data_IF_038613166598
#
_entry.id   IF_038613166598
#
_cell.length_a   1.000
_cell.length_b   1.000
_cell.length_c   1.000
_cell.angle_alpha   90.00
_cell.angle_beta   90.00
_cell.angle_gamma   90.00
#
_symmetry.space_group_name_H-M   'P 1'
#
loop_
_entity.id
_entity.type
_entity.pdbx_description
1 polymer ?
#
# COMPACT_ATOMS: atom_id res chain seq x y z
N UNK A 1 -53.78 -20.72 -3.61
CA UNK A 1 -51.97 -21.77 -3.36
C UNK A 1 -51.44 -20.87 -3.88
N UNK A 2 -50.87 -19.86 -4.50
CA UNK A 2 -49.92 -18.94 -4.85
C UNK A 2 -48.72 -18.84 -3.33
N UNK A 3 -49.61 -17.88 -2.61
CA UNK A 3 -49.50 -17.78 -1.29
C UNK A 3 -48.31 -18.52 -0.78
N UNK A 4 -49.48 -19.92 -0.10
CA UNK A 4 -48.67 -20.47 0.23
C UNK A 4 -47.41 -21.46 -0.12
N UNK A 5 -47.28 -21.86 -1.65
CA UNK A 5 -46.66 -21.90 -2.27
C UNK A 5 -45.55 -21.03 -2.16
N UNK A 6 -45.55 -19.63 -2.52
CA UNK A 6 -44.57 -18.87 -2.33
C UNK A 6 -43.76 -18.56 -0.92
N UNK A 7 -44.46 -19.04 0.06
CA UNK A 7 -44.23 -18.93 1.84
C UNK A 7 -43.19 -20.12 1.85
N UNK A 8 -43.25 -21.49 1.66
CA UNK A 8 -42.53 -22.61 1.26
C UNK A 8 -41.28 -22.55 0.56
N UNK A 9 -41.27 -21.15 -0.20
CA UNK A 9 -39.33 -21.25 -0.65
C UNK A 9 -38.70 -20.45 0.28
N UNK A 10 -39.34 -19.99 1.02
CA UNK A 10 -38.80 -19.02 2.24
C UNK A 10 -37.80 -19.31 3.19
N UNK A 11 -36.67 -19.46 3.66
CA UNK A 11 -36.74 -19.87 4.94
C UNK A 11 -37.14 -20.06 6.35
N UNK A 12 -37.76 -18.79 6.40
CA UNK A 12 -38.77 -18.30 7.44
C UNK A 12 -39.74 -17.34 6.99
N UNK A 13 -40.68 -17.21 7.81
CA UNK A 13 -41.87 -16.28 7.22
C UNK A 13 -42.94 -16.53 7.63
N UNK A 14 -43.85 -15.38 7.38
CA UNK A 14 -45.56 -15.84 7.49
C UNK A 14 -46.30 -15.17 6.55
N UNK A 15 -47.61 -15.89 6.16
CA UNK A 15 -48.50 -15.52 5.02
C UNK A 15 -49.80 -14.77 5.82
N UNK A 16 -50.71 -13.74 5.66
CA UNK A 16 -51.81 -13.92 6.12
C UNK A 16 -52.62 -13.37 4.97
N UNK A 17 -54.04 -13.40 5.13
CA UNK A 17 -54.89 -13.27 4.51
C UNK A 17 -56.09 -12.77 5.54
N UNK A 18 -56.04 -11.56 5.36
CA UNK A 18 -57.48 -10.39 6.09
C UNK A 18 -58.13 -9.46 5.34
N UNK A 19 -59.31 -9.67 5.65
CA UNK A 19 -60.62 -8.53 4.89
C UNK A 19 -60.10 -9.12 3.16
N UNK A 20 -59.64 -9.73 2.77
CA UNK A 20 -59.39 -10.09 1.41
C UNK A 20 -57.63 -9.41 0.89
N UNK A 21 -57.27 -8.64 2.19
CA UNK A 21 -55.65 -8.11 1.52
C UNK A 21 -54.63 -9.51 1.79
N UNK A 22 -53.80 -9.85 1.12
CA UNK A 22 -52.44 -10.80 0.72
C UNK A 22 -51.50 -10.05 1.76
N UNK A 23 -50.60 -10.95 2.85
CA UNK A 23 -49.44 -10.03 2.95
C UNK A 23 -48.42 -11.33 3.15
N UNK A 24 -47.27 -11.11 2.63
CA UNK A 24 -46.24 -12.20 2.48
C UNK A 24 -45.10 -11.48 3.05
N UNK A 25 -44.38 -12.25 4.44
CA UNK A 25 -43.01 -11.47 4.97
C UNK A 25 -42.40 -12.73 5.32
N UNK A 26 -40.91 -12.37 4.73
CA UNK A 26 -39.98 -13.63 5.03
C UNK A 26 -38.84 -13.29 4.89
N UNK A 27 -37.89 -14.47 4.57
CA UNK A 27 -36.33 -14.49 4.56
C UNK A 27 -35.86 -15.36 3.62
N UNK A 28 -35.66 -15.03 2.25
CA UNK A 28 -35.28 -15.67 1.04
C UNK A 28 -34.23 -16.46 1.13
N UNK A 29 -33.77 -17.56 0.70
CA UNK A 29 -32.54 -18.24 1.21
C UNK A 29 -31.34 -17.63 0.54
N UNK A 30 -31.72 -17.09 -0.91
CA UNK A 30 -30.96 -16.63 -1.65
C UNK A 30 -31.84 -15.30 -2.82
N UNK A 31 -31.01 -14.68 -3.37
CA UNK A 31 -31.49 -13.56 -4.24
C UNK A 31 -32.26 -13.88 -5.42
N UNK A 32 -31.84 -15.16 -5.90
CA UNK A 32 -32.99 -15.69 -7.06
C UNK A 32 -33.94 -16.15 -6.25
N UNK A 33 -34.34 -17.06 -5.42
CA UNK A 33 -35.31 -16.70 -4.35
C UNK A 33 -36.32 -15.69 -4.43
N UNK A 34 -35.16 -15.31 -3.72
CA UNK A 34 -36.12 -13.79 -3.06
C UNK A 34 -36.80 -12.84 -4.51
N UNK A 35 -36.13 -13.03 -5.77
CA UNK A 35 -36.76 -12.60 -6.98
C UNK A 35 -37.58 -13.11 -7.68
N UNK A 36 -37.84 -14.65 -7.66
CA UNK A 36 -38.92 -15.72 -7.67
C UNK A 36 -40.33 -15.21 -7.14
N UNK A 37 -40.10 -15.11 -5.91
CA UNK A 37 -41.43 -14.74 -4.81
C UNK A 37 -41.46 -13.21 -5.27
N UNK A 38 -40.93 -12.54 -5.33
CA UNK A 38 -41.22 -10.94 -6.00
C UNK A 38 -42.12 -10.98 -7.31
N UNK A 39 -41.38 -11.92 -8.24
CA UNK A 39 -42.30 -11.37 -9.50
C UNK A 39 -43.37 -12.73 -9.31
N UNK A 40 -43.12 -13.53 -8.58
CA UNK A 40 -44.69 -14.25 -8.13
C UNK A 40 -45.88 -13.64 -7.83
N UNK A 41 -45.07 -12.53 -6.38
CA UNK A 41 -46.28 -11.55 -5.61
C UNK A 41 -46.79 -10.93 -6.42
N UNK A 42 -46.36 -9.96 -7.44
CA UNK A 42 -46.80 -8.55 -7.72
C UNK A 42 -47.78 -8.50 -8.48
N UNK A 43 -48.39 -9.67 -9.50
CA UNK A 43 -49.41 -9.98 -10.09
C UNK A 43 -51.15 -9.72 -9.16
N UNK A 44 -50.21 -10.32 -7.90
CA UNK A 44 -51.32 -10.73 -6.96
C UNK A 44 -51.91 -9.51 -5.89
N UNK A 45 -51.26 -8.60 -6.08
CA UNK A 45 -51.36 -7.52 -5.09
C UNK A 45 -50.82 -7.62 -3.61
N UNK A 46 -49.88 -8.53 -3.53
CA UNK A 46 -49.47 -9.19 -1.86
C UNK A 46 -48.54 -7.62 -1.46
N UNK A 47 -49.34 -7.58 -0.40
CA UNK A 47 -47.81 -6.63 0.17
C UNK A 47 -46.62 -7.69 0.74
N UNK A 48 -45.67 -7.60 0.17
CA UNK A 48 -44.48 -8.17 0.06
C UNK A 48 -43.15 -7.24 0.87
N UNK A 49 -42.86 -8.51 2.05
CA UNK A 49 -42.02 -7.48 2.99
C UNK A 49 -41.16 -8.97 3.19
N UNK A 50 -39.87 -8.69 2.46
CA UNK A 50 -38.73 -9.46 2.22
C UNK A 50 -37.81 -9.11 2.86
N UNK A 51 -37.26 -10.23 3.95
CA UNK A 51 -35.72 -9.81 4.34
C UNK A 51 -34.40 -9.87 3.16
N UNK A 52 -33.13 -9.29 3.62
CA UNK A 52 -32.31 -9.42 2.04
C UNK A 52 -31.89 -11.05 2.20
N UNK A 53 -31.35 -11.55 1.07
CA UNK A 53 -30.92 -12.78 1.03
C UNK A 53 -29.80 -13.28 1.77
N UNK A 54 -29.62 -14.39 2.34
CA UNK A 54 -28.78 -14.99 2.81
C UNK A 54 -27.23 -15.06 1.69
N UNK A 55 -26.52 -15.00 1.99
CA UNK A 55 -25.38 -15.21 0.87
C UNK A 55 -24.12 -15.77 1.87
N UNK A 56 -23.53 -16.78 1.53
CA UNK A 56 -22.19 -17.80 2.30
C UNK A 56 -21.18 -17.30 2.26
N UNK A 57 -20.65 -16.23 0.37
CA UNK A 57 -19.60 -15.76 0.62
C UNK A 57 -19.59 -14.05 0.74
N UNK A 58 -19.48 -14.27 2.08
CA UNK A 58 -19.87 -12.20 2.48
C UNK A 58 -18.58 -11.85 1.81
N UNK A 59 -18.65 -10.95 1.11
CA UNK A 59 -17.38 -10.20 0.39
C UNK A 59 -17.77 -8.54 0.91
N UNK A 60 -16.99 -7.69 1.05
CA UNK A 60 -16.92 -6.34 0.74
C UNK A 60 -15.35 -6.03 0.72
N UNK A 61 -15.68 -5.30 -0.40
CA UNK A 61 -14.23 -4.72 -0.77
C UNK A 61 -13.83 -3.19 -1.41
N UNK A 62 -13.33 -2.60 -0.73
CA UNK A 62 -13.36 -1.07 -0.34
C UNK A 62 -11.97 -0.60 -1.07
N UNK A 63 -12.13 0.71 -2.28
CA UNK A 63 -11.24 0.79 -2.97
C UNK A 63 -11.05 2.11 -2.68
N UNK A 64 -9.76 2.65 -2.07
CA UNK A 64 -9.29 4.03 -2.49
C UNK A 64 -8.87 4.81 -3.61
N UNK A 65 -9.52 5.58 -4.20
CA UNK A 65 -8.43 6.32 -5.67
C UNK A 65 -8.90 7.90 -5.84
N UNK A 66 -8.07 8.78 -6.03
CA UNK A 66 -8.62 10.09 -6.13
C UNK A 66 -9.24 10.94 -5.26
N UNK A 67 -8.84 10.28 -3.66
CA UNK A 67 -9.19 10.86 -2.63
C UNK A 67 -10.61 10.11 -2.05
N UNK A 68 -11.34 9.27 -2.95
CA UNK A 68 -12.79 9.00 -2.26
C UNK A 68 -12.49 7.22 -2.43
N UNK A 69 -13.30 6.55 -1.55
CA UNK A 69 -13.09 5.47 -0.98
C UNK A 69 -14.80 4.93 -1.52
N UNK A 70 -14.68 4.28 -2.71
CA UNK A 70 -15.52 3.32 -3.16
C UNK A 70 -15.58 1.68 -1.91
N UNK A 71 -17.29 1.51 -1.79
CA UNK A 71 -17.03 0.64 -1.07
C UNK A 71 -18.52 -0.40 -2.32
N UNK A 72 -18.32 -1.74 -2.23
CA UNK A 72 -18.85 -2.48 -3.00
C UNK A 72 -19.05 -3.75 -2.42
N UNK A 73 -19.71 -4.68 -2.76
CA UNK A 73 -20.39 -6.15 -2.03
C UNK A 73 -21.09 -6.07 -1.20
N UNK A 74 -20.91 -6.83 0.08
CA UNK A 74 -22.50 -6.68 1.19
C UNK A 74 -22.35 -6.21 2.39
N UNK A 75 -23.73 -5.47 2.84
CA UNK A 75 -23.81 -5.58 4.05
C UNK A 75 -25.16 -5.94 4.72
N UNK A 76 -25.28 -5.86 6.16
CA UNK A 76 -26.30 -6.64 6.54
C UNK A 76 -27.93 -6.43 6.59
N UNK A 77 -27.79 -4.98 6.52
CA UNK A 77 -28.49 -4.29 6.81
C UNK A 77 -28.96 -2.53 6.36
N UNK A 78 -30.08 -1.59 6.01
CA UNK A 78 -29.73 -0.73 5.58
C UNK A 78 -29.02 0.38 6.42
N UNK A 79 -29.58 -0.05 7.45
CA UNK A 79 -28.44 1.44 8.63
C UNK A 79 -27.11 0.95 8.60
N UNK A 80 -26.37 -0.05 8.32
CA UNK A 80 -25.55 0.01 8.48
C UNK A 80 -24.67 0.25 6.82
N UNK A 81 -25.32 0.13 5.33
CA UNK A 81 -25.17 0.84 4.54
C UNK A 81 -25.96 2.60 4.33
N UNK A 82 -26.17 2.94 5.23
CA UNK A 82 -26.17 4.13 5.70
C UNK A 82 -25.27 5.03 6.57
N UNK A 83 -24.98 4.03 6.91
CA UNK A 83 -23.71 4.31 8.24
C UNK A 83 -22.77 4.61 7.11
N UNK A 84 -22.35 3.83 6.22
CA UNK A 84 -21.15 3.90 5.39
C UNK A 84 -21.27 5.11 4.67
N UNK A 85 -22.36 5.60 3.90
CA UNK A 85 -22.87 6.23 3.14
C UNK A 85 -22.69 7.75 3.45
N UNK A 86 -22.98 8.33 5.11
CA UNK A 86 -22.76 8.89 5.78
C UNK A 86 -21.21 9.51 6.35
N UNK A 87 -20.14 8.55 6.08
CA UNK A 87 -18.69 8.74 6.21
C UNK A 87 -18.06 9.43 5.08
N UNK A 88 -17.41 10.65 5.10
CA UNK A 88 -17.18 11.66 4.39
C UNK A 88 -15.91 10.67 3.95
N UNK A 89 -16.18 11.23 2.02
CA UNK A 89 -14.92 10.46 1.16
C UNK A 89 -15.66 8.92 1.24
N UNK A 90 -16.82 8.05 1.40
CA UNK A 90 -16.82 7.22 1.61
C UNK A 90 -18.03 7.07 -0.01
N UNK A 91 -18.14 6.32 -0.94
CA UNK A 91 -19.05 6.35 -2.05
C UNK A 91 -19.85 4.49 -1.27
N UNK A 92 -20.62 4.35 -1.09
CA UNK A 92 -21.30 3.10 -0.60
C UNK A 92 -22.83 3.22 -1.83
N UNK A 93 -22.93 3.23 -2.87
CA UNK A 93 -23.84 3.37 -4.10
C UNK A 93 -24.06 1.80 -4.60
N UNK A 94 -22.62 1.81 -4.28
CA UNK A 94 -22.49 -0.16 -5.29
C UNK A 94 -22.55 -1.09 -3.66
N UNK A 95 -23.13 -0.93 -2.85
CA UNK A 95 -23.20 -1.85 -1.82
C UNK A 95 -24.68 -2.85 -1.91
N UNK A 96 -25.12 -3.94 -1.73
CA UNK A 96 -26.09 -4.46 -1.86
C UNK A 96 -26.20 -4.66 -0.18
N UNK A 97 -27.60 -4.96 0.21
CA UNK A 97 -28.21 -5.45 1.32
C UNK A 97 -28.05 -7.52 1.08
N UNK A 98 -27.72 -7.83 2.41
CA UNK A 98 -27.52 -9.51 2.66
C UNK A 98 -27.40 -9.96 4.12
N UNK A 99 -27.72 -11.04 4.11
CA UNK A 99 -27.81 -11.26 5.37
C UNK A 99 -26.63 -12.77 4.99
N UNK A 100 -25.84 -13.26 6.21
CA UNK A 100 -24.49 -14.28 6.40
C UNK A 100 -23.46 -13.61 6.26
N UNK A 101 -23.61 -12.16 7.38
CA UNK A 101 -22.68 -11.16 7.56
C UNK A 101 -21.77 -11.78 8.85
N UNK A 102 -20.51 -12.01 8.79
CA UNK A 102 -19.92 -12.98 9.79
C UNK A 102 -19.60 -11.92 11.00
N UNK A 103 -19.33 -12.47 12.48
CA UNK A 103 -19.38 -12.12 13.48
C UNK A 103 -17.99 -10.51 13.35
N UNK A 104 -18.16 -9.70 14.29
CA UNK A 104 -17.53 -8.64 13.83
C UNK A 104 -17.46 -7.90 12.46
N UNK A 105 -18.17 -8.50 11.81
CA UNK A 105 -17.80 -7.89 10.21
C UNK A 105 -17.99 -6.27 10.20
N UNK A 106 -18.92 -5.40 11.16
CA UNK A 106 -18.08 -3.80 11.34
C UNK A 106 -17.46 -3.89 11.80
N UNK A 107 -16.50 -3.90 12.53
CA UNK A 107 -15.56 -3.67 13.33
C UNK A 107 -14.70 -3.82 12.01
N UNK A 108 -14.53 -5.05 11.49
CA UNK A 108 -13.78 -4.85 9.89
C UNK A 108 -13.71 -3.93 9.00
N UNK A 109 -15.04 -3.00 8.94
CA UNK A 109 -15.18 -2.66 7.70
C UNK A 109 -14.35 -0.83 8.33
N UNK A 110 -14.86 -0.99 9.78
CA UNK A 110 -14.23 0.12 10.48
C UNK A 110 -12.65 0.27 10.70
N UNK A 111 -12.21 -0.83 10.18
CA UNK A 111 -10.40 -1.04 9.91
C UNK A 111 -9.92 -1.15 9.11
N UNK A 112 -10.99 -1.32 8.11
CA UNK A 112 -10.26 -1.18 6.58
C UNK A 112 -10.37 0.35 6.23
N UNK A 113 -11.67 1.00 6.36
CA UNK A 113 -12.18 2.29 5.79
C UNK A 113 -11.05 3.21 6.63
N UNK A 114 -10.51 2.87 7.87
CA UNK A 114 -9.41 3.76 8.59
C UNK A 114 -7.95 3.59 8.08
N UNK A 115 -7.42 2.56 7.85
CA UNK A 115 -6.63 2.11 6.95
C UNK A 115 -6.44 2.35 5.41
N UNK A 116 -7.40 2.46 4.56
CA UNK A 116 -7.49 3.48 3.51
C UNK A 116 -7.33 4.53 3.66
N UNK A 117 -7.95 5.36 5.20
CA UNK A 117 -7.77 7.01 5.30
C UNK A 117 -6.23 7.40 5.27
N UNK A 118 -5.18 6.51 5.57
CA UNK A 118 -3.63 6.65 5.71
C UNK A 118 -3.25 6.47 4.15
N UNK A 119 -3.88 6.48 3.12
CA UNK A 119 -3.50 5.80 1.73
C UNK A 119 -3.56 6.61 0.51
N UNK A 120 -2.61 7.28 0.07
CA UNK A 120 -2.90 7.87 -1.35
C UNK A 120 -3.58 6.66 -2.23
N UNK A 121 -3.54 5.88 -1.87
CA UNK A 121 -4.31 5.01 -2.84
C UNK A 121 -4.16 3.43 -2.47
N UNK A 122 -4.96 2.88 -2.43
CA UNK A 122 -4.88 0.92 -1.90
C UNK A 122 -6.37 0.35 -2.17
N UNK A 123 -6.22 -0.86 -2.01
CA UNK A 123 -7.58 -1.54 -2.08
C UNK A 123 -7.73 -2.65 -0.85
N UNK A 124 -8.69 -3.08 -0.09
CA UNK A 124 -8.79 -4.04 0.41
C UNK A 124 -9.94 -4.56 0.49
N UNK A 125 -9.87 -6.20 0.81
CA UNK A 125 -11.05 -7.02 0.87
C UNK A 125 -11.53 -7.57 2.11
N UNK A 126 -12.37 -7.63 2.76
CA UNK A 126 -12.80 -8.74 3.46
C UNK A 126 -13.91 -9.77 2.88
N UNK A 127 -13.25 -11.07 3.18
CA UNK A 127 -14.03 -12.06 2.76
C UNK A 127 -14.25 -13.43 4.26
N UNK A 128 -15.38 -13.14 4.69
CA UNK A 128 -15.76 -13.69 5.88
C UNK A 128 -14.81 -12.91 7.04
N UNK A 129 -13.78 -13.75 7.80
CA UNK A 129 -13.40 -12.83 8.45
C UNK A 129 -12.00 -12.80 8.01
N UNK A 130 -11.35 -12.92 7.19
CA UNK A 130 -9.98 -12.20 6.42
C UNK A 130 -10.08 -10.93 5.69
N UNK A 131 -9.57 -10.48 6.00
CA UNK A 131 -8.72 -9.11 5.53
C UNK A 131 -7.68 -9.23 5.05
N UNK A 132 -7.78 -8.85 3.63
CA UNK A 132 -6.73 -8.54 2.88
C UNK A 132 -6.13 -6.86 2.03
N UNK A 133 -4.94 -6.57 2.28
CA UNK A 133 -4.60 -5.11 2.27
C UNK A 133 -3.92 -4.89 1.14
N UNK A 134 -3.28 -4.09 0.54
CA UNK A 134 -2.73 -3.69 -0.92
C UNK A 134 -2.88 -2.11 -1.04
N UNK A 135 -1.52 -1.23 -0.98
CA UNK A 135 -1.84 0.02 -1.37
C UNK A 135 -0.37 0.41 -1.59
N UNK A 136 -0.49 1.77 -1.22
CA UNK A 136 0.96 2.92 -0.88
C UNK A 136 0.18 4.52 0.21
N UNK A 137 0.99 4.34 1.03
CA UNK A 137 0.82 5.28 2.18
C UNK A 137 0.69 6.64 1.58
N UNK A 138 0.21 7.95 2.04
CA UNK A 138 -0.43 8.86 1.79
C UNK A 138 1.33 9.86 2.33
N UNK A 139 1.73 9.43 3.46
CA UNK A 139 2.68 10.39 3.35
C UNK A 139 3.31 9.04 4.19
N UNK A 140 4.92 9.86 5.17
CA UNK A 140 5.61 8.97 5.59
C UNK A 140 5.21 8.54 7.03
N UNK A 141 4.20 9.50 7.93
CA UNK A 141 3.49 9.46 8.75
C UNK A 141 2.97 8.42 8.92
N UNK A 142 2.15 8.66 7.69
CA UNK A 142 0.94 7.27 7.39
C UNK A 142 1.16 6.06 7.36
N UNK A 143 2.76 6.13 6.69
CA UNK A 143 3.01 4.52 6.12
C UNK A 143 3.41 3.95 7.90
N UNK A 144 4.21 4.45 9.03
CA UNK A 144 4.45 4.46 9.95
C UNK A 144 3.08 3.90 10.78
N UNK A 145 2.01 4.73 10.63
CA UNK A 145 1.11 4.48 10.99
C UNK A 145 0.43 3.17 10.90
N UNK A 146 0.39 2.81 9.55
CA UNK A 146 0.24 1.45 9.12
C UNK A 146 0.77 0.42 9.24
N UNK A 147 1.90 0.32 9.51
CA UNK A 147 3.00 -0.20 9.69
C UNK A 147 2.48 -1.21 11.11
N UNK A 148 2.44 0.20 12.05
CA UNK A 148 2.48 -0.20 13.99
C UNK A 148 1.26 -0.94 14.10
N UNK A 149 -0.12 -0.56 13.14
CA UNK A 149 -1.13 -0.86 13.40
C UNK A 149 -1.41 -2.60 12.83
N UNK A 150 -0.43 -2.75 11.41
CA UNK A 150 -0.69 -4.27 11.00
C UNK A 150 0.18 -5.13 12.16
N UNK A 151 1.57 -4.71 12.68
CA UNK A 151 1.88 -5.10 13.82
C UNK A 151 1.39 -5.45 14.88
N UNK A 152 0.31 -4.72 15.44
CA UNK A 152 -0.22 -5.08 16.45
C UNK A 152 -1.52 -6.03 15.74
N UNK A 153 -1.65 -6.32 14.82
CA UNK A 153 -2.94 -7.36 14.10
C UNK A 153 -3.99 -6.57 13.79
N UNK A 154 -4.98 -7.56 13.29
CA UNK A 154 -6.42 -7.56 13.07
C UNK A 154 -7.13 -6.94 14.10
N UNK A 155 -8.30 -6.35 14.51
CA UNK A 155 -8.87 -6.58 15.76
C UNK A 155 -9.87 -8.01 16.01
N UNK A 156 -10.05 -8.32 17.05
CA UNK A 156 -10.17 -9.30 17.67
C UNK A 156 -11.38 -10.15 17.06
N UNK A 157 -11.26 -11.04 16.61
CA UNK A 157 -12.03 -11.99 15.88
C UNK A 157 -11.74 -11.91 14.03
N UNK A 158 -11.06 -10.91 13.89
CA UNK A 158 -10.59 -11.05 12.50
C UNK A 158 -9.33 -11.43 12.10
N UNK A 159 -8.58 -12.08 10.99
CA UNK A 159 -7.49 -12.20 10.46
C UNK A 159 -6.65 -11.98 9.42
N UNK A 160 -5.64 -11.02 9.29
CA UNK A 160 -4.79 -10.13 8.19
C UNK A 160 -4.26 -11.19 7.68
N UNK A 161 -5.09 -11.85 6.46
CA UNK A 161 -4.29 -13.17 5.54
C UNK A 161 -3.17 -12.14 4.88
N UNK A 162 -3.15 -11.13 4.69
CA UNK A 162 -1.65 -10.31 3.85
C UNK A 162 -2.23 -8.60 3.73
N UNK A 163 -0.56 -8.41 4.02
CA UNK A 163 -0.25 -6.67 3.86
C UNK A 163 0.61 -6.33 2.77
N UNK A 164 0.46 -5.92 1.99
CA UNK A 164 1.41 -4.84 0.92
C UNK A 164 0.98 -3.86 0.98
N UNK A 165 1.78 -3.03 1.84
CA UNK A 165 1.73 -1.41 1.54
C UNK A 165 3.15 -0.78 1.36
N UNK A 166 3.37 -0.37 0.21
CA UNK A 166 4.08 0.78 -0.21
C UNK A 166 4.26 2.08 0.65
N UNK A 167 5.78 2.43 0.85
CA UNK A 167 5.97 4.48 1.47
C UNK A 167 5.43 4.76 0.24
N UNK A 168 5.21 6.25 0.79
CA UNK A 168 4.77 7.57 -0.11
C UNK A 168 5.71 7.18 -1.33
N UNK A 169 5.24 7.58 -2.50
CA UNK A 169 6.18 7.98 -3.74
C UNK A 169 6.59 9.02 -4.03
N UNK A 170 8.07 9.26 -3.75
CA UNK A 170 9.03 10.47 -4.00
C UNK A 170 8.88 10.69 -5.79
N UNK A 171 8.69 12.29 -5.83
CA UNK A 171 8.86 12.89 -6.75
C UNK A 171 9.29 13.85 -7.15
N UNK A 172 11.05 14.22 -7.76
CA UNK A 172 11.95 13.28 -8.00
C UNK A 172 12.05 12.41 -6.83
N UNK A 173 12.31 11.44 -6.95
CA UNK A 173 13.37 10.49 -6.00
C UNK A 173 14.31 10.67 -6.40
N UNK A 174 15.51 11.53 -4.88
CA UNK A 174 16.65 11.85 -4.74
C UNK A 174 17.50 10.89 -3.99
N UNK A 175 18.46 11.04 -3.95
CA UNK A 175 19.41 10.23 -3.03
C UNK A 175 21.39 10.68 -2.73
N UNK A 176 21.71 11.38 -1.69
CA UNK A 176 22.71 11.38 -1.91
C UNK A 176 23.78 10.63 -0.42
N UNK A 177 25.09 10.24 -1.20
CA UNK A 177 25.87 9.78 -0.03
C UNK A 177 27.28 11.17 -0.36
N UNK A 178 27.79 11.44 1.11
CA UNK A 178 28.92 12.78 1.02
C UNK A 178 29.78 12.21 1.96
N UNK A 179 31.09 12.04 1.60
CA UNK A 179 32.46 11.61 2.46
C UNK A 179 32.94 13.17 2.96
N UNK A 180 32.88 13.63 4.19
CA UNK A 180 33.79 14.33 4.65
C UNK A 180 35.55 14.03 5.33
N UNK A 181 35.82 14.87 5.45
CA UNK A 181 37.29 14.86 5.89
C UNK A 181 37.20 14.15 7.62
N UNK A 182 37.84 12.64 7.54
CA UNK A 182 37.24 11.77 8.65
C UNK A 182 36.73 10.68 8.46
N UNK A 183 36.52 10.68 6.85
CA UNK A 183 36.29 9.23 6.57
C UNK A 183 34.71 8.27 6.91
N UNK A 184 33.98 9.07 7.37
CA UNK A 184 32.20 8.60 7.69
C UNK A 184 31.47 9.25 6.30
N UNK A 185 30.36 8.48 6.33
CA UNK A 185 29.72 8.61 4.73
C UNK A 185 28.51 9.44 5.61
N UNK A 186 28.32 10.39 5.29
CA UNK A 186 26.76 10.84 5.87
C UNK A 186 25.71 10.47 4.62
N UNK A 187 24.43 9.80 4.84
CA UNK A 187 23.12 9.40 3.86
C UNK A 187 22.17 10.65 4.19
N UNK A 188 21.13 10.89 2.80
CA UNK A 188 20.20 11.81 2.79
C UNK A 188 19.51 11.33 1.16
N UNK A 189 18.09 11.95 1.49
CA UNK A 189 17.05 11.64 0.54
C UNK A 189 16.73 10.87 0.51
N UNK A 190 16.03 9.88 -0.24
CA UNK A 190 15.33 8.74 -0.34
C UNK A 190 15.89 7.08 -0.12
N UNK A 191 15.32 5.94 0.36
CA UNK A 191 15.68 4.22 0.45
C UNK A 191 14.25 3.96 0.12
N UNK A 192 14.11 2.59 -0.61
CA UNK A 192 12.81 2.16 -0.83
C UNK A 192 13.12 1.19 0.69
N UNK A 193 13.51 0.43 1.03
CA UNK A 193 13.20 -0.31 1.93
C UNK A 193 14.48 -0.37 3.18
N UNK A 194 13.79 -1.10 4.40
CA UNK A 194 14.84 -1.44 5.72
C UNK A 194 15.78 -1.98 5.50
N UNK A 195 16.01 -2.90 4.16
CA UNK A 195 16.97 -4.17 3.52
C UNK A 195 17.90 -2.67 2.95
N UNK A 196 17.57 -2.53 2.28
CA UNK A 196 18.73 -1.29 1.03
C UNK A 196 19.19 -0.42 2.21
N UNK A 197 18.73 -0.03 3.18
CA UNK A 197 19.48 1.06 4.42
C UNK A 197 20.33 0.08 4.89
N UNK A 198 20.11 -0.99 5.31
CA UNK A 198 21.10 -1.89 6.18
C UNK A 198 21.91 -2.45 5.03
N UNK A 199 22.05 -2.66 3.75
CA UNK A 199 23.02 -3.11 3.16
C UNK A 199 23.97 -1.82 2.66
N UNK A 200 23.33 -0.71 2.78
CA UNK A 200 24.17 1.02 2.23
C UNK A 200 25.25 0.54 3.94
N UNK A 201 24.68 0.99 5.08
CA UNK A 201 25.22 0.30 6.08
C UNK A 201 26.46 -0.63 6.42
N UNK A 202 26.34 -1.85 5.96
CA UNK A 202 27.36 -2.55 5.51
C UNK A 202 28.27 -2.49 4.71
N UNK A 203 27.68 -1.56 3.87
CA UNK A 203 29.23 -1.35 2.53
C UNK A 203 30.08 -0.07 2.81
N UNK A 204 29.40 0.60 4.04
CA UNK A 204 30.52 1.88 4.38
C UNK A 204 30.49 2.30 5.74
N UNK A 205 30.84 3.05 6.40
CA UNK A 205 31.19 3.52 7.34
C UNK A 205 29.85 4.50 7.47
N UNK A 206 28.59 4.32 7.93
CA UNK A 206 27.59 5.42 7.78
C UNK A 206 28.01 6.51 8.98
N UNK A 207 27.78 7.40 8.81
CA UNK A 207 27.81 8.60 10.14
C UNK A 207 26.13 9.01 10.66
N UNK A 208 25.86 9.99 9.58
CA UNK A 208 24.95 10.39 9.60
C UNK A 208 24.13 10.02 8.86
N UNK A 209 22.99 9.54 9.19
CA UNK A 209 21.95 8.81 7.96
C UNK A 209 20.40 9.62 7.96
N UNK A 210 20.25 10.40 7.07
CA UNK A 210 18.84 11.21 7.06
C UNK A 210 18.25 10.81 5.83
N UNK A 211 18.49 9.49 5.49
CA UNK A 211 17.29 8.73 4.67
C UNK A 211 16.25 8.23 5.49
N UNK A 212 15.15 9.01 4.12
CA UNK A 212 13.53 8.66 4.62
C UNK A 212 12.93 7.74 3.35
N UNK A 213 11.90 6.28 4.22
CA UNK A 213 11.79 5.91 3.22
C UNK A 213 10.77 6.63 2.11
N UNK A 214 10.83 6.09 0.55
CA UNK A 214 9.78 6.31 -0.72
C UNK A 214 9.84 5.36 -1.21
N UNK A 215 8.83 5.55 -2.21
CA UNK A 215 8.31 4.63 -3.36
C UNK A 215 8.85 5.64 -4.37
N UNK A 216 9.43 4.90 -5.78
CA UNK A 216 10.00 5.48 -7.30
C UNK A 216 11.74 5.74 -7.03
N UNK A 217 12.49 4.83 -6.70
CA UNK A 217 13.88 4.72 -7.06
C UNK A 217 13.98 4.33 -8.21
N UNK A 218 14.93 4.56 -8.87
CA UNK A 218 15.58 4.32 -10.19
C UNK A 218 15.91 2.62 -9.97
N UNK A 219 15.43 1.83 -11.07
CA UNK A 219 16.14 0.62 -11.05
C UNK A 219 17.63 -0.15 -10.49
N UNK A 220 17.32 -1.07 -10.04
CA UNK A 220 18.48 -1.58 -9.46
C UNK A 220 19.51 -0.66 -8.47
N UNK A 221 18.62 0.13 -8.06
CA UNK A 221 18.99 1.18 -6.52
C UNK A 221 19.52 0.67 -5.89
N UNK A 222 19.39 -0.70 -5.21
CA UNK A 222 20.07 -1.36 -4.05
C UNK A 222 21.44 -1.53 -4.90
N UNK A 223 21.47 -2.25 -5.34
CA UNK A 223 22.97 -2.29 -6.18
C UNK A 223 23.99 -1.35 -6.60
N UNK A 224 23.22 -0.36 -7.26
CA UNK A 224 24.16 0.85 -7.65
C UNK A 224 24.55 1.80 -6.33
N UNK A 225 23.58 2.17 -5.65
CA UNK A 225 24.24 3.06 -4.26
C UNK A 225 24.64 2.06 -3.51
N UNK A 226 24.87 0.63 -3.54
CA UNK A 226 26.15 0.05 -2.65
C UNK A 226 27.38 -0.18 -3.68
N UNK A 227 27.31 -0.13 -4.97
CA UNK A 227 28.75 0.14 -5.49
C UNK A 227 29.32 1.62 -5.63
N UNK A 228 28.27 2.46 -5.71
CA UNK A 228 29.02 3.81 -5.60
C UNK A 228 29.35 4.32 -4.05
N UNK A 229 28.95 3.68 -3.20
CA UNK A 229 29.84 3.77 -2.04
C UNK A 229 31.22 3.40 -1.81
N UNK A 230 31.44 1.92 -2.41
CA UNK A 230 32.50 1.26 -2.69
C UNK A 230 33.91 2.02 -3.41
N UNK A 231 32.92 3.03 -4.18
CA UNK A 231 33.77 4.02 -4.96
C UNK A 231 33.57 5.26 -4.16
N UNK A 232 33.23 5.85 -3.21
CA UNK A 232 33.44 6.91 -2.58
C UNK A 232 34.26 6.46 -1.54
N UNK A 233 34.40 5.01 -0.84
CA UNK A 233 35.47 4.67 0.14
C UNK A 233 36.81 4.69 -0.20
N UNK A 234 36.84 4.81 -1.79
CA UNK A 234 38.53 5.05 -2.32
C UNK A 234 38.52 6.20 -2.01
N UNK A 235 37.89 7.21 -2.21
CA UNK A 235 38.18 8.64 -2.45
C UNK A 235 38.32 9.30 -1.32
N UNK A 236 39.54 10.51 -0.71
CA UNK A 236 39.62 11.09 0.28
C UNK A 236 38.03 11.67 0.99
N UNK A 237 38.02 12.50 -0.16
CA UNK A 237 36.79 13.36 -0.25
C UNK A 237 35.83 13.55 -1.14
N UNK A 238 34.61 13.39 -0.77
CA UNK A 238 33.60 13.23 -2.27
C UNK A 238 32.06 12.84 -2.15
N UNK A 239 31.46 13.09 -3.18
CA UNK A 239 29.58 12.56 -3.41
C UNK A 239 29.33 12.56 -4.02
N UNK A 240 28.57 11.21 -3.81
CA UNK A 240 27.65 10.36 -4.82
C UNK A 240 26.30 10.89 -4.90
N UNK A 241 25.90 11.76 -5.88
CA UNK A 241 23.87 11.66 -6.14
C UNK A 241 23.48 11.34 -7.06
N UNK A 242 21.90 10.85 -6.58
CA UNK A 242 21.13 10.37 -7.56
C UNK A 242 20.16 11.83 -7.90
N UNK A 243 19.64 12.68 -8.64
CA UNK A 243 18.86 13.93 -8.74
C UNK A 243 17.23 13.62 -9.46
N UNK A 244 17.35 12.22 -9.42
CA UNK A 244 15.83 11.80 -10.09
C UNK A 244 15.92 11.50 -11.02
N UNK A 245 16.92 11.27 -11.63
CA UNK A 245 17.34 11.42 -13.68
C UNK A 245 19.00 10.70 -13.70
N UNK A 246 19.81 11.08 -13.15
CA UNK A 246 21.26 10.68 -13.10
C UNK A 246 22.00 10.91 -11.85
N UNK A 247 22.72 9.73 -11.99
CA UNK A 247 23.95 9.38 -11.26
C UNK A 247 24.97 10.43 -11.63
N UNK A 248 26.03 10.60 -10.41
CA UNK A 248 26.90 11.66 -10.37
C UNK A 248 27.47 11.16 -9.16
N UNK A 249 29.18 10.84 -9.14
CA UNK A 249 30.25 10.96 -8.44
C UNK A 249 31.53 11.86 -8.74
N UNK A 250 31.24 12.42 -7.90
CA UNK A 250 32.46 13.69 -7.87
C UNK A 250 33.52 13.54 -6.17
N UNK A 251 34.87 14.48 -6.51
CA UNK A 251 35.53 14.23 -5.23
C UNK A 251 37.21 14.37 -5.26
N UNK A 252 38.02 14.10 -4.82
CA UNK A 252 39.20 14.49 -4.45
C UNK A 252 39.79 12.92 -3.97
N UNK A 253 40.98 12.96 -4.25
CA UNK A 253 42.13 12.07 -3.71
C UNK A 253 43.21 12.92 -3.19
N UNK A 254 44.44 12.16 -2.69
CA UNK A 254 45.75 12.51 -2.33
C UNK A 254 46.65 11.89 -2.95
N UNK A 255 46.67 10.77 -3.74
CA UNK A 255 47.77 10.68 -4.58
C UNK A 255 47.17 9.91 -6.28
N UNK A 256 47.79 10.07 -6.95
CA UNK A 256 47.64 9.37 -8.11
C UNK A 256 46.89 7.58 -8.35
N UNK A 257 47.97 6.53 -7.47
CA UNK A 257 47.30 5.52 -7.19
C UNK A 257 45.97 4.86 -6.83
N UNK A 258 45.57 5.95 -6.14
CA UNK A 258 44.28 6.16 -5.39
C UNK A 258 43.06 6.75 -6.45
N UNK A 259 43.20 7.65 -7.27
CA UNK A 259 42.35 8.31 -8.33
C UNK A 259 42.44 6.92 -9.45
N UNK A 260 43.42 5.84 -9.83
CA UNK A 260 43.35 4.99 -10.42
C UNK A 260 42.73 3.62 -10.21
N UNK A 261 42.49 3.54 -8.26
CA UNK A 261 41.79 2.09 -8.15
C UNK A 261 40.18 3.10 -8.17
N UNK A 262 39.94 4.21 -7.33
CA UNK A 262 38.50 4.63 -7.93
C UNK A 262 37.90 4.75 -9.24
N UNK A 263 38.66 5.14 -10.32
CA UNK A 263 38.46 4.63 -11.77
C UNK A 263 37.89 3.22 -12.20
N UNK A 264 38.88 2.53 -11.70
CA UNK A 264 38.56 0.99 -11.79
C UNK A 264 37.87 0.56 -11.75
N UNK A 265 37.46 0.91 -10.08
CA UNK A 265 36.25 0.47 -9.52
C UNK A 265 34.71 0.78 -10.34
N UNK A 266 34.84 1.86 -10.52
CA UNK A 266 33.58 2.77 -11.18
C UNK A 266 33.17 2.14 -12.73
N UNK A 267 34.42 1.69 -13.13
CA UNK A 267 34.35 0.60 -14.68
C UNK A 267 33.68 -0.50 -14.49
N UNK A 268 34.02 -1.24 -13.43
CA UNK A 268 34.14 -2.75 -12.67
C UNK A 268 32.41 -3.00 -12.23
N UNK A 269 32.53 -2.02 -11.43
CA UNK A 269 31.35 -1.89 -11.33
C UNK A 269 30.17 -1.59 -12.44
N UNK A 270 30.20 -1.19 -13.42
CA UNK A 270 29.31 -1.00 -14.82
C UNK A 270 28.82 0.53 -14.74
N UNK A 271 29.18 1.65 -14.06
CA UNK A 271 28.49 2.66 -13.28
C UNK A 271 28.99 3.66 -14.45
N UNK A 272 29.73 3.60 -15.18
CA UNK A 272 30.11 4.31 -16.44
C UNK A 272 29.18 3.96 -17.60
N UNK A 273 29.18 2.46 -17.97
CA UNK A 273 27.95 1.96 -19.08
C UNK A 273 26.80 2.65 -18.38
N UNK A 274 26.31 2.45 -17.04
CA UNK A 274 25.33 2.95 -16.41
C UNK A 274 24.79 4.25 -17.00
N UNK A 275 25.82 5.09 -17.51
CA UNK A 275 25.32 6.37 -17.98
C UNK A 275 26.10 7.64 -16.65
N UNK A 276 26.65 6.95 -16.18
CA UNK A 276 26.61 7.71 -14.61
C UNK A 276 27.88 8.94 -15.25
N UNK A 277 27.72 10.63 -14.34
CA UNK A 277 28.88 10.86 -14.85
C UNK A 277 29.98 11.04 -13.37
N UNK A 278 31.34 11.25 -13.47
CA UNK A 278 32.51 10.94 -13.03
C UNK A 278 33.26 11.64 -12.85
N UNK A 279 33.73 12.89 -11.82
CA UNK A 279 34.85 14.10 -11.68
C UNK A 279 35.54 13.83 -10.62
N UNK A 280 36.16 13.29 -10.71
CA UNK A 280 37.62 12.97 -9.44
C UNK A 280 38.97 13.59 -9.70
N UNK A 281 39.20 14.32 -8.73
CA UNK A 281 40.53 15.21 -8.84
C UNK A 281 41.60 14.99 -8.00
N UNK A 282 42.69 14.97 -9.06
CA UNK A 282 43.92 13.98 -8.85
C UNK A 282 44.85 15.04 -7.87
N UNK A 283 46.07 14.89 -7.41
CA UNK A 283 46.47 15.77 -6.28
C UNK A 283 47.06 16.72 -7.52
N UNK A 284 47.95 17.88 -7.42
CA UNK A 284 48.88 18.79 -8.56
C UNK A 284 50.28 18.11 -7.89
N UNK A 285 50.70 17.80 -9.12
CA UNK A 285 52.14 17.31 -9.18
C UNK A 285 53.25 17.93 -8.62
N UNK A 286 53.75 17.65 -7.22
CA UNK A 286 54.74 18.39 -6.72
C UNK A 286 56.09 18.61 -7.45
N UNK A 287 56.27 20.03 -8.23
CA UNK A 287 57.41 20.51 -9.02
C UNK A 287 58.50 20.02 -8.51
N UNK A 288 59.24 19.48 -8.67
CA UNK A 288 60.49 19.13 -8.15
C UNK A 288 61.33 19.86 -8.20
N UNK A 289 61.77 20.66 -7.11
CA UNK A 289 62.77 21.46 -7.59
C UNK A 289 64.39 21.35 -8.01
N UNK A 290 64.67 21.70 -9.47
CA UNK A 290 65.70 21.16 -9.91
C UNK A 290 66.73 20.88 -8.85
N UNK A 291 67.65 20.13 -8.52
CA UNK A 291 68.62 20.08 -7.88
C UNK A 291 70.21 21.03 -8.49
N UNK A 292 70.43 22.01 -7.50
CA UNK A 292 71.74 23.02 -8.72
C UNK A 292 72.68 22.28 -9.01
#
# INVERSE_FOLDING_TARGET
MLLLQNLLQLESGEATITDGVMTLSGAPADAATAERVRLAMTPSGTSLSLQPPNVQQYLLTARRLNGSILVTGYVPDQASKDRLANLAGVDASALELARGAPDRFLSGIDFVIDALRHMSEGSVTIEGTSISLTGRAATLADYSELRTTISLGAPQGLILKSSDILPPMASPFTWTAEKADGGTINLSGYVPDDATRDAQHQAAPIGADATTMADGEPGDFRRLSTAALDVLELLDTGKVSYDGKVWSVTGAVDSAPKGFAAESAFNEAGLRTAGWSYAVTLPKPVEVAALP
#
